data_IF_668816381632
#
_entry.id   IF_668816381632
#
_cell.length_a   1.000
_cell.length_b   1.000
_cell.length_c   1.000
_cell.angle_alpha   90.00
_cell.angle_beta   90.00
_cell.angle_gamma   90.00
#
_symmetry.space_group_name_H-M   'P 1'
#
loop_
_entity.id
_entity.type
_entity.pdbx_description
1 polymer ?
#
# COMPACT_ATOMS: atom_id res chain seq x y z
N UNK A 1 38.29 -38.05 -1.83
CA UNK A 1 38.16 -37.00 -0.61
C UNK A 1 36.97 -35.75 -0.99
N UNK A 2 36.38 -35.61 -2.37
CA UNK A 2 35.29 -34.67 -1.80
C UNK A 2 34.04 -35.61 -1.88
N UNK A 3 33.90 -36.55 -2.23
CA UNK A 3 32.80 -37.69 -1.94
C UNK A 3 32.36 -37.73 -0.75
N UNK A 4 33.28 -37.90 0.32
CA UNK A 4 33.57 -38.62 1.56
C UNK A 4 33.15 -36.84 2.69
N UNK A 5 33.68 -35.85 2.02
CA UNK A 5 33.26 -34.78 2.62
C UNK A 5 32.24 -34.34 3.18
N UNK A 6 31.56 -34.48 1.42
CA UNK A 6 30.23 -34.08 0.92
C UNK A 6 29.05 -35.04 1.71
N UNK A 7 29.74 -36.12 1.94
CA UNK A 7 28.89 -37.51 2.55
C UNK A 7 28.93 -36.80 4.55
N UNK A 8 30.21 -36.53 5.14
CA UNK A 8 30.33 -36.10 6.17
C UNK A 8 29.29 -34.72 6.32
N UNK A 9 29.41 -33.82 5.23
CA UNK A 9 28.78 -32.27 5.23
C UNK A 9 27.41 -33.21 4.91
N UNK A 10 27.00 -33.80 4.22
CA UNK A 10 25.70 -34.11 4.42
C UNK A 10 25.15 -35.22 5.66
N UNK A 11 26.10 -35.61 6.28
CA UNK A 11 25.65 -36.62 7.58
C UNK A 11 25.74 -35.68 8.78
N UNK A 12 26.28 -34.47 8.89
CA UNK A 12 26.65 -33.24 10.00
C UNK A 12 25.04 -32.59 9.39
N UNK A 13 24.62 -31.89 8.29
CA UNK A 13 23.95 -30.89 7.69
C UNK A 13 22.33 -31.35 7.94
N UNK A 14 22.75 -33.08 7.65
CA UNK A 14 21.14 -33.97 7.50
C UNK A 14 20.93 -33.98 8.82
N UNK A 15 21.88 -33.78 9.98
CA UNK A 15 21.53 -33.50 11.06
C UNK A 15 20.30 -32.47 11.73
N UNK A 16 20.92 -31.32 11.04
CA UNK A 16 19.99 -29.97 11.39
C UNK A 16 18.68 -30.06 10.45
N UNK A 17 18.57 -31.04 9.14
CA UNK A 17 17.62 -31.19 8.46
C UNK A 17 17.00 -32.77 8.72
N UNK A 18 17.67 -33.27 9.80
CA UNK A 18 16.41 -35.17 9.93
C UNK A 18 16.60 -34.93 11.68
N UNK A 19 16.41 -34.27 12.58
CA UNK A 19 15.81 -34.04 13.69
C UNK A 19 14.21 -33.24 13.36
N UNK A 20 13.75 -33.43 12.06
CA UNK A 20 12.43 -33.14 11.47
C UNK A 20 11.90 -33.98 11.15
N UNK A 21 12.37 -35.10 10.63
CA UNK A 21 11.50 -36.49 10.10
C UNK A 21 11.66 -37.78 10.57
N UNK A 22 10.80 -38.38 11.48
CA UNK A 22 10.55 -39.92 11.51
C UNK A 22 9.15 -39.61 10.45
N UNK A 23 9.70 -40.27 9.33
CA UNK A 23 8.65 -40.98 7.83
C UNK A 23 7.89 -39.76 7.52
N UNK A 24 8.62 -38.86 6.53
CA UNK A 24 7.82 -38.14 5.46
C UNK A 24 8.30 -36.90 4.60
N UNK A 25 8.74 -36.76 2.86
CA UNK A 25 9.20 -36.08 2.38
C UNK A 25 8.33 -34.60 2.24
N UNK A 26 7.94 -33.69 3.74
CA UNK A 26 7.14 -32.68 3.44
C UNK A 26 7.49 -31.82 4.36
N UNK A 27 8.55 -30.87 3.54
CA UNK A 27 9.21 -29.62 4.38
C UNK A 27 8.11 -28.70 5.09
N UNK A 28 7.94 -29.33 5.91
CA UNK A 28 7.33 -28.44 7.10
C UNK A 28 7.79 -27.23 7.71
N UNK A 29 7.32 -26.04 8.12
CA UNK A 29 8.35 -24.64 8.56
C UNK A 29 8.90 -25.04 9.73
N UNK A 30 10.14 -25.14 9.66
CA UNK A 30 11.28 -24.88 10.51
C UNK A 30 11.02 -23.70 11.39
N UNK A 31 10.39 -23.67 12.40
CA UNK A 31 9.60 -22.91 13.44
C UNK A 31 11.03 -23.30 14.80
N UNK A 32 12.39 -23.54 14.11
CA UNK A 32 12.74 -23.63 15.15
C UNK A 32 13.48 -22.63 15.70
N UNK A 33 12.97 -22.13 17.30
CA UNK A 33 13.24 -20.90 17.88
C UNK A 33 14.97 -21.39 18.36
N UNK A 34 15.63 -21.77 17.64
CA UNK A 34 17.40 -22.02 18.42
C UNK A 34 18.13 -21.65 16.85
N UNK A 35 18.11 -21.46 15.55
CA UNK A 35 18.28 -21.67 14.85
C UNK A 35 19.17 -20.20 14.71
N UNK A 36 20.72 -20.00 15.01
CA UNK A 36 21.25 -19.05 15.00
C UNK A 36 22.19 -18.66 13.89
N UNK A 37 21.75 -17.28 13.19
CA UNK A 37 22.19 -17.07 11.77
C UNK A 37 24.05 -16.69 12.27
N UNK A 38 24.41 -16.51 13.54
CA UNK A 38 25.72 -16.18 13.43
C UNK A 38 26.70 -17.27 13.84
N UNK A 39 25.99 -18.94 14.03
CA UNK A 39 26.49 -20.00 13.97
C UNK A 39 26.92 -20.57 12.57
N UNK A 40 26.06 -20.25 11.63
CA UNK A 40 26.17 -20.87 10.23
C UNK A 40 27.09 -19.74 9.39
N UNK A 41 27.27 -18.53 9.71
CA UNK A 41 28.59 -17.59 9.17
C UNK A 41 29.72 -17.88 9.28
N UNK A 42 30.61 -18.42 9.68
CA UNK A 42 31.78 -19.04 9.07
C UNK A 42 31.76 -20.06 8.21
N UNK A 43 31.36 -20.84 8.00
CA UNK A 43 30.68 -21.74 6.87
C UNK A 43 30.13 -21.63 5.84
N UNK A 44 29.48 -20.36 5.71
CA UNK A 44 28.59 -19.63 4.43
C UNK A 44 29.23 -19.93 3.44
N UNK A 45 30.83 -19.57 3.45
CA UNK A 45 31.44 -19.44 1.95
C UNK A 45 31.56 -20.88 1.26
N UNK A 46 32.43 -21.84 2.29
CA UNK A 46 32.55 -23.04 1.46
C UNK A 46 31.11 -23.82 1.10
N UNK A 47 30.38 -23.53 2.02
CA UNK A 47 28.95 -24.37 1.68
C UNK A 47 28.09 -24.08 0.68
N UNK A 48 28.50 -22.30 0.17
CA UNK A 48 27.92 -21.83 -1.06
C UNK A 48 28.59 -22.30 -2.02
N UNK A 49 30.17 -21.87 -1.95
CA UNK A 49 30.62 -22.59 -3.15
C UNK A 49 30.49 -24.50 -3.51
N UNK A 50 30.20 -25.26 -2.27
CA UNK A 50 30.21 -26.42 -2.91
C UNK A 50 28.46 -26.94 -3.43
N UNK A 51 28.27 -25.88 -3.25
CA UNK A 51 26.15 -25.81 -3.30
C UNK A 51 26.24 -25.47 -4.58
N UNK A 52 27.30 -24.26 -4.86
CA UNK A 52 27.36 -23.72 -6.78
C UNK A 52 28.12 -24.31 -7.06
N UNK A 53 28.75 -25.37 -6.75
CA UNK A 53 30.25 -26.50 -7.76
C UNK A 53 28.79 -27.69 -8.15
N UNK A 54 27.86 -27.97 -7.43
CA UNK A 54 26.94 -29.20 -7.49
C UNK A 54 25.95 -28.43 -8.30
N UNK A 55 25.79 -27.25 -8.25
CA UNK A 55 24.93 -27.48 -9.61
C UNK A 55 25.13 -26.62 -11.02
N UNK A 56 26.48 -26.96 -10.91
CA UNK A 56 26.85 -26.68 -12.25
C UNK A 56 27.50 -28.14 -12.90
N UNK A 57 27.76 -29.21 -11.88
CA UNK A 57 27.95 -30.44 -12.04
C UNK A 57 26.59 -30.91 -12.28
N UNK A 58 25.79 -30.62 -11.97
CA UNK A 58 24.48 -31.69 -12.15
C UNK A 58 23.70 -31.24 -13.45
N UNK A 59 23.13 -32.37 -14.56
CA UNK A 59 22.49 -31.91 -15.71
C UNK A 59 21.06 -32.35 -15.49
N UNK A 60 20.54 -33.01 -14.27
CA UNK A 60 19.27 -33.26 -14.36
C UNK A 60 18.13 -31.66 -13.64
N UNK A 61 16.98 -31.52 -14.36
CA UNK A 61 16.71 -30.30 -13.76
C UNK A 61 15.96 -30.28 -12.43
N UNK A 62 15.60 -31.36 -11.85
CA UNK A 62 14.68 -31.81 -11.07
C UNK A 62 16.01 -31.51 -9.54
N UNK A 63 17.10 -32.27 -9.82
CA UNK A 63 18.32 -31.59 -9.10
C UNK A 63 18.61 -30.89 -9.05
N UNK A 64 18.93 -29.71 -10.28
CA UNK A 64 19.25 -28.54 -10.04
C UNK A 64 18.35 -27.31 -9.56
N UNK A 65 17.08 -27.64 -9.31
CA UNK A 65 15.61 -27.42 -8.75
C UNK A 65 16.09 -27.17 -7.25
N UNK A 66 16.19 -28.52 -6.75
CA UNK A 66 16.55 -28.85 -5.39
C UNK A 66 17.65 -27.88 -4.83
N UNK A 67 18.57 -28.00 -5.77
CA UNK A 67 19.75 -26.92 -5.04
C UNK A 67 19.63 -25.49 -5.07
N UNK A 68 19.22 -24.89 -6.08
CA UNK A 68 18.39 -24.08 -6.04
C UNK A 68 17.95 -23.38 -5.34
N UNK A 69 16.70 -24.94 -4.81
CA UNK A 69 16.00 -24.29 -3.32
C UNK A 69 17.02 -24.05 -2.05
N UNK A 70 17.94 -24.69 -1.65
CA UNK A 70 18.91 -24.70 -0.74
C UNK A 70 19.59 -23.20 -0.95
N UNK A 71 19.68 -23.12 -1.92
CA UNK A 71 21.08 -21.75 -1.79
C UNK A 71 19.88 -21.00 -1.94
N UNK A 72 18.52 -20.52 -2.08
CA UNK A 72 17.54 -19.80 -1.82
C UNK A 72 17.33 -19.56 -0.37
N UNK A 73 17.33 -20.74 0.58
CA UNK A 73 16.71 -21.07 2.04
C UNK A 73 18.36 -20.27 2.56
N UNK A 74 19.33 -20.63 2.08
CA UNK A 74 20.62 -20.37 2.38
C UNK A 74 20.88 -18.30 2.34
N UNK A 75 20.06 -18.34 1.46
CA UNK A 75 20.44 -16.50 0.82
C UNK A 75 19.32 -16.00 2.40
N UNK A 76 17.81 -16.12 2.45
CA UNK A 76 16.70 -16.08 3.04
C UNK A 76 16.94 -15.75 4.27
N UNK A 77 18.32 -16.92 4.99
CA UNK A 77 18.44 -17.32 6.47
C UNK A 77 19.86 -16.54 6.95
N UNK A 78 20.49 -16.13 6.02
CA UNK A 78 21.92 -15.10 6.05
C UNK A 78 21.23 -13.77 5.82
N UNK A 79 20.35 -12.83 5.16
CA UNK A 79 20.41 -12.34 4.57
C UNK A 79 21.41 -11.36 4.19
N UNK A 80 21.97 -9.94 4.53
CA UNK A 80 22.39 -9.03 3.70
C UNK A 80 24.02 -9.55 3.57
N UNK A 81 24.55 -10.46 4.42
CA UNK A 81 26.14 -11.10 4.79
C UNK A 81 26.22 -12.17 3.88
N UNK A 82 25.46 -12.52 2.99
CA UNK A 82 25.35 -13.29 1.64
C UNK A 82 26.34 -12.57 0.97
N UNK A 83 25.90 -11.69 0.65
CA UNK A 83 26.60 -10.71 -0.79
C UNK A 83 27.48 -10.84 -0.75
N UNK A 84 29.15 -11.18 -0.06
CA UNK A 84 30.20 -11.45 -0.71
C UNK A 84 29.99 -12.63 -1.59
N UNK A 85 29.68 -13.45 -1.26
CA UNK A 85 29.20 -14.95 -1.83
C UNK A 85 28.22 -15.69 -2.87
N UNK A 86 27.44 -14.24 -3.32
CA UNK A 86 26.44 -15.16 -4.39
C UNK A 86 26.98 -14.68 -5.84
N UNK A 87 27.83 -14.00 -6.07
CA UNK A 87 28.27 -13.74 -7.55
C UNK A 87 28.73 -14.43 -8.48
N UNK A 88 29.16 -15.34 -8.08
CA UNK A 88 28.88 -16.50 -9.45
C UNK A 88 27.94 -17.07 -9.45
N UNK A 89 26.48 -17.01 -8.43
CA UNK A 89 25.50 -17.75 -8.52
C UNK A 89 24.98 -16.85 -9.63
N UNK A 90 24.98 -15.22 -9.72
CA UNK A 90 23.69 -14.21 -10.19
C UNK A 90 24.75 -14.39 -11.41
N UNK A 91 25.70 -14.77 -11.76
CA UNK A 91 26.74 -14.71 -13.31
C UNK A 91 25.81 -15.67 -14.20
N UNK A 92 25.74 -16.75 -13.10
CA UNK A 92 25.37 -17.94 -14.05
C UNK A 92 23.67 -18.00 -14.02
N UNK A 93 22.59 -17.81 -13.32
CA UNK A 93 21.36 -17.16 -13.24
C UNK A 93 20.90 -17.27 -14.65
N UNK A 94 21.37 -16.41 -15.20
CA UNK A 94 21.09 -15.52 -16.82
C UNK A 94 21.05 -16.72 -17.00
N UNK A 95 22.55 -17.56 -17.63
CA UNK A 95 22.80 -18.61 -18.61
C UNK A 95 21.89 -19.95 -18.37
N UNK A 96 21.57 -19.98 -17.30
CA UNK A 96 20.41 -21.17 -16.43
C UNK A 96 19.40 -21.12 -17.41
N UNK A 97 18.63 -20.29 -17.18
CA UNK A 97 17.44 -19.66 -17.45
C UNK A 97 17.32 -19.74 -19.62
N UNK A 98 18.13 -19.63 -20.17
CA UNK A 98 18.47 -19.80 -21.62
C UNK A 98 18.86 -20.99 -21.50
N UNK A 99 19.22 -21.88 -21.11
CA UNK A 99 19.47 -23.25 -20.94
C UNK A 99 18.10 -23.93 -20.59
N UNK A 100 16.87 -23.58 -19.66
CA UNK A 100 15.44 -24.00 -19.44
C UNK A 100 14.51 -23.33 -20.31
N UNK A 101 14.88 -23.19 -21.44
CA UNK A 101 13.62 -22.64 -22.47
C UNK A 101 12.62 -23.32 -22.37
N UNK A 102 13.04 -24.60 -22.63
CA UNK A 102 11.57 -25.42 -22.59
C UNK A 102 11.49 -26.17 -21.15
N UNK A 103 12.23 -25.75 -20.16
CA UNK A 103 11.81 -26.44 -18.80
C UNK A 103 11.25 -25.45 -17.42
N UNK A 104 10.05 -25.09 -17.99
CA UNK A 104 9.10 -24.07 -16.91
C UNK A 104 9.30 -24.13 -15.08
N UNK A 105 9.45 -25.28 -15.10
CA UNK A 105 9.86 -25.77 -13.53
C UNK A 105 10.93 -25.64 -13.05
N UNK A 106 11.95 -25.63 -14.15
CA UNK A 106 13.42 -24.71 -13.53
C UNK A 106 13.49 -23.52 -13.74
N UNK A 107 12.63 -22.51 -14.60
CA UNK A 107 12.40 -21.04 -14.77
C UNK A 107 11.72 -20.99 -13.48
N UNK A 108 10.66 -21.63 -12.81
CA UNK A 108 9.96 -21.34 -11.75
C UNK A 108 11.39 -21.07 -10.85
N UNK A 109 11.87 -22.56 -9.99
CA UNK A 109 13.39 -22.39 -9.42
C UNK A 109 13.91 -20.76 -9.72
N UNK A 110 13.97 -20.46 -10.55
CA UNK A 110 15.58 -19.08 -11.24
C UNK A 110 14.30 -17.79 -10.10
N UNK A 111 13.05 -17.91 -11.19
CA UNK A 111 12.49 -16.57 -10.35
C UNK A 111 12.40 -16.54 -8.69
N UNK A 112 12.26 -17.98 -8.21
CA UNK A 112 12.06 -18.06 -6.69
C UNK A 112 13.39 -17.49 -6.13
N UNK A 113 14.61 -18.13 -6.88
CA UNK A 113 16.12 -17.56 -6.24
C UNK A 113 16.35 -16.04 -6.53
N UNK A 114 15.62 -15.52 -7.54
CA UNK A 114 16.23 -14.41 -8.04
C UNK A 114 15.33 -13.50 -6.65
N UNK A 115 14.28 -13.75 -5.83
CA UNK A 115 13.06 -13.19 -4.97
C UNK A 115 14.42 -12.47 -3.75
N UNK A 116 14.93 -14.26 -3.63
CA UNK A 116 15.60 -14.55 -2.30
C UNK A 116 16.76 -13.25 -2.43
N UNK A 117 17.80 -13.26 -4.04
CA UNK A 117 18.68 -12.71 -4.18
C UNK A 117 18.57 -10.50 -3.88
N UNK A 118 17.28 -10.18 -4.50
CA UNK A 118 16.89 -8.85 -4.21
C UNK A 118 16.68 -8.92 -3.46
N UNK A 119 15.96 -9.53 -2.03
CA UNK A 119 15.76 -9.45 -0.47
C UNK A 119 17.34 -9.50 -0.43
N UNK A 120 18.61 -10.07 -0.65
CA UNK A 120 19.78 -10.31 0.18
C UNK A 120 20.27 -8.96 -0.47
N UNK A 121 20.13 -8.40 -1.52
CA UNK A 121 20.67 -7.01 -2.00
C UNK A 121 19.62 -5.67 -1.50
N UNK A 122 19.12 -6.12 -1.20
CA UNK A 122 17.80 -4.81 -0.93
C UNK A 122 17.93 -3.69 -2.29
N UNK A 123 18.33 -2.47 -1.33
CA UNK A 123 18.75 -1.26 -2.68
C UNK A 123 19.79 -1.69 -3.87
N UNK A 124 20.90 -2.24 -3.57
CA UNK A 124 21.65 -3.06 -4.36
C UNK A 124 21.21 -4.24 -5.44
N UNK A 125 19.94 -4.37 -5.62
CA UNK A 125 19.52 -5.40 -6.18
C UNK A 125 19.41 -4.75 -7.80
N UNK A 126 19.95 -3.41 -8.17
CA UNK A 126 19.77 -2.73 -8.83
C UNK A 126 21.04 -3.40 -10.49
N UNK A 127 21.52 -3.89 -9.62
CA UNK A 127 22.50 -4.38 -10.53
C UNK A 127 22.24 -5.90 -10.89
N UNK A 128 21.42 -6.31 -10.64
CA UNK A 128 20.46 -7.88 -11.37
C UNK A 128 19.32 -7.47 -12.02
N UNK A 129 19.29 -6.43 -12.05
CA UNK A 129 17.99 -5.58 -13.07
C UNK A 129 18.10 -6.17 -14.90
N UNK A 130 19.45 -6.06 -15.12
CA UNK A 130 20.14 -6.12 -16.68
C UNK A 130 18.94 -8.26 -16.78
N UNK A 131 19.20 -8.81 -15.89
CA UNK A 131 18.36 -10.06 -16.37
C UNK A 131 16.89 -10.03 -15.23
N UNK A 132 16.52 -9.84 -14.11
CA UNK A 132 15.41 -9.67 -13.81
C UNK A 132 13.94 -8.78 -14.73
N UNK A 133 14.44 -8.06 -15.39
CA UNK A 133 13.74 -7.65 -16.34
C UNK A 133 12.96 -8.03 -17.60
N UNK A 134 14.18 -8.80 -18.30
CA UNK A 134 13.75 -9.84 -19.21
C UNK A 134 12.70 -10.91 -18.65
N UNK A 135 13.29 -11.05 -17.55
CA UNK A 135 12.71 -12.52 -17.26
C UNK A 135 11.33 -12.04 -16.43
N UNK A 136 10.93 -10.83 -16.51
CA UNK A 136 10.09 -10.20 -16.04
C UNK A 136 9.17 -10.05 -16.97
N UNK A 137 9.47 -9.84 -18.42
CA UNK A 137 8.73 -9.25 -18.99
C UNK A 137 8.21 -10.71 -19.40
N UNK A 138 8.90 -11.60 -19.65
CA UNK A 138 8.49 -13.17 -20.47
C UNK A 138 7.60 -14.05 -19.14
N UNK A 139 7.53 -13.55 -17.88
CA UNK A 139 6.84 -14.64 -17.11
C UNK A 139 5.43 -14.25 -17.00
N UNK A 140 5.49 -12.78 -16.94
CA UNK A 140 4.46 -11.71 -17.15
C UNK A 140 3.72 -11.61 -18.23
N UNK A 141 3.79 -11.85 -19.25
CA UNK A 141 2.95 -12.01 -20.49
C UNK A 141 2.46 -12.63 -20.89
N UNK A 142 0.77 -12.59 -20.68
CA UNK A 142 0.42 -13.23 -21.11
C UNK A 142 -0.32 -13.58 -21.99
N UNK A 143 0.05 -13.61 -23.02
CA UNK A 143 0.05 -13.76 -24.53
C UNK A 143 0.92 -14.84 -24.95
N UNK A 144 2.26 -15.74 -24.14
CA UNK A 144 2.70 -16.63 -24.67
C UNK A 144 2.23 -17.89 -23.34
N UNK A 145 2.92 -18.73 -23.48
CA UNK A 145 2.52 -20.44 -22.89
C UNK A 145 3.38 -20.16 -21.47
N UNK A 146 4.08 -20.17 -21.40
CA UNK A 146 5.02 -20.14 -20.09
C UNK A 146 4.23 -19.02 -18.68
N UNK A 147 3.32 -18.56 -19.34
CA UNK A 147 3.03 -17.49 -18.17
C UNK A 147 1.88 -18.52 -17.62
N UNK A 148 1.09 -19.67 -17.52
CA UNK A 148 0.65 -20.47 -16.75
C UNK A 148 1.30 -21.00 -16.15
N UNK A 149 2.90 -20.96 -15.98
CA UNK A 149 3.51 -21.84 -15.23
C UNK A 149 4.51 -20.33 -14.26
N UNK A 150 4.90 -19.85 -14.94
CA UNK A 150 5.77 -18.46 -14.17
C UNK A 150 5.32 -17.57 -13.70
N UNK A 151 3.91 -17.36 -14.03
CA UNK A 151 2.89 -16.07 -13.66
C UNK A 151 3.22 -15.67 -12.24
N UNK A 152 2.90 -16.45 -11.20
CA UNK A 152 2.97 -16.66 -9.80
C UNK A 152 4.06 -16.13 -8.91
N UNK A 153 5.20 -16.95 -9.37
CA UNK A 153 6.43 -16.38 -9.05
C UNK A 153 7.09 -14.53 -10.05
N UNK A 154 6.87 -14.93 -11.28
CA UNK A 154 6.67 -13.48 -11.52
C UNK A 154 6.70 -12.65 -11.37
N UNK A 155 5.09 -12.96 -9.87
CA UNK A 155 4.79 -10.96 -9.94
C UNK A 155 5.17 -11.23 -8.52
N UNK A 156 5.71 -12.45 -7.79
CA UNK A 156 6.22 -11.91 -6.47
C UNK A 156 7.73 -11.48 -7.17
N UNK A 157 8.35 -11.92 -7.77
CA UNK A 157 9.73 -11.04 -8.11
C UNK A 157 9.66 -9.63 -8.31
N UNK A 158 8.44 -9.47 -9.35
CA UNK A 158 8.34 -7.80 -9.61
C UNK A 158 7.75 -7.33 -8.44
N UNK A 159 7.22 -7.62 -8.05
CA UNK A 159 6.46 -6.63 -6.14
C UNK A 159 8.06 -6.70 -5.34
N UNK A 160 8.63 -8.21 -5.57
CA UNK A 160 9.78 -7.86 -4.30
C UNK A 160 11.28 -7.08 -4.93
N UNK A 161 11.28 -6.64 -6.60
CA UNK A 161 11.58 -6.00 -7.16
C UNK A 161 11.72 -4.63 -6.83
N UNK A 162 10.85 -4.25 -6.86
CA UNK A 162 9.89 -2.73 -6.42
C UNK A 162 9.58 -2.12 -5.25
N UNK A 163 9.54 -2.95 -4.04
CA UNK A 163 9.56 -2.94 -2.80
C UNK A 163 10.91 -2.54 -2.18
N UNK A 164 12.00 -2.88 -3.31
CA UNK A 164 13.52 -2.78 -2.71
C UNK A 164 14.31 -1.54 -4.11
N UNK A 165 13.64 -1.47 -5.03
CA UNK A 165 13.79 -0.72 -5.74
C UNK A 165 14.38 0.73 -5.31
N UNK A 166 15.27 1.37 -5.33
CA UNK A 166 15.91 2.52 -5.07
C UNK A 166 15.17 3.67 -5.77
N UNK A 167 15.01 3.12 -7.28
CA UNK A 167 14.82 4.68 -8.13
C UNK A 167 13.85 3.94 -9.13
N UNK A 168 13.40 4.35 -9.81
CA UNK A 168 12.08 4.29 -10.85
C UNK A 168 13.30 3.66 -12.57
N UNK A 169 13.42 2.48 -12.57
CA UNK A 169 14.48 2.85 -14.21
C UNK A 169 13.22 2.56 -15.38
N UNK A 170 13.64 3.22 -16.86
CA UNK A 170 12.72 3.40 -17.74
C UNK A 170 12.07 1.99 -18.20
N UNK A 171 13.50 0.69 -17.98
CA UNK A 171 12.69 -0.51 -18.32
C UNK A 171 11.67 -1.52 -17.65
N UNK A 172 11.79 -0.84 -15.66
CA UNK A 172 10.74 -1.21 -15.06
C UNK A 172 9.99 -0.84 -14.98
N UNK A 173 9.57 0.59 -15.38
CA UNK A 173 8.14 1.69 -15.45
C UNK A 173 7.74 0.99 -16.81
N UNK A 174 8.42 0.62 -17.77
CA UNK A 174 7.85 -0.34 -18.87
C UNK A 174 6.96 -1.41 -19.12
N UNK A 175 7.17 -2.12 -17.94
CA UNK A 175 6.96 -3.10 -17.64
C UNK A 175 5.24 -3.30 -17.34
N UNK A 176 4.91 -1.78 -16.82
CA UNK A 176 3.68 -1.44 -16.24
C UNK A 176 2.82 -1.66 -17.90
N UNK A 177 3.17 -1.95 -18.73
CA UNK A 177 2.03 -2.44 -19.88
C UNK A 177 1.70 -3.69 -19.96
N UNK A 178 1.88 -4.53 -18.87
CA UNK A 178 1.65 -5.83 -18.95
C UNK A 178 0.54 -5.51 -17.42
N UNK A 179 0.49 -4.87 -17.11
CA UNK A 179 -0.76 -4.74 -16.08
C UNK A 179 -2.20 -4.71 -16.39
N UNK A 180 -2.99 -4.15 -16.99
CA UNK A 180 -3.54 -4.67 -17.89
C UNK A 180 -4.85 -5.93 -18.31
N UNK A 181 -3.88 -6.71 -18.74
CA UNK A 181 -4.10 -7.94 -19.17
C UNK A 181 -3.78 -8.83 -18.21
N UNK A 182 -3.32 -8.87 -16.76
CA UNK A 182 -3.17 -8.88 -15.55
C UNK A 182 -4.02 -9.21 -14.83
N UNK A 183 -4.72 -7.71 -14.71
CA UNK A 183 -5.87 -7.24 -14.34
C UNK A 183 -7.63 -7.69 -14.49
N UNK A 184 -7.73 -8.41 -16.31
CA UNK A 184 -8.28 -9.10 -17.16
C UNK A 184 -8.55 -10.71 -16.65
N UNK A 185 -6.99 -11.18 -16.25
CA UNK A 185 -7.25 -12.74 -16.05
C UNK A 185 -8.14 -13.11 -15.18
N UNK A 186 -8.32 -12.48 -13.74
CA UNK A 186 -8.83 -12.55 -12.99
C UNK A 186 -9.05 -12.09 -11.82
N UNK A 187 -9.47 -12.74 -10.15
CA UNK A 187 -9.27 -11.70 -9.29
C UNK A 187 -8.14 -12.60 -8.38
N UNK A 188 -7.48 -13.57 -8.43
CA UNK A 188 -6.62 -14.91 -7.60
C UNK A 188 -5.63 -14.48 -7.15
N UNK A 189 -4.75 -13.58 -8.22
CA UNK A 189 -3.71 -12.46 -8.01
C UNK A 189 -3.92 -11.12 -8.02
N UNK A 190 -5.13 -10.51 -7.47
CA UNK A 190 -5.62 -8.54 -7.85
C UNK A 190 -4.74 -8.56 -6.65
N UNK A 191 -4.74 -9.66 -5.35
CA UNK A 191 -4.22 -8.26 -4.15
C UNK A 191 -2.57 -8.18 -4.49
N UNK A 192 -1.60 -9.16 -5.20
CA UNK A 192 -0.31 -9.07 -5.72
C UNK A 192 0.00 -7.76 -6.46
N UNK A 193 -0.82 -8.13 -7.34
CA UNK A 193 -1.17 -7.11 -8.88
C UNK A 193 -1.37 -5.37 -8.28
N UNK A 194 -2.66 -5.23 -7.10
CA UNK A 194 -2.67 -3.62 -6.56
C UNK A 194 -1.62 -3.52 -5.74
N UNK A 195 -0.63 -4.52 -5.25
CA UNK A 195 0.56 -3.91 -4.26
C UNK A 195 1.48 -3.71 -5.39
N UNK A 196 1.77 -3.95 -6.32
CA UNK A 196 2.34 -4.04 -7.59
C UNK A 196 2.29 -2.43 -7.52
N UNK A 197 1.00 -1.97 -8.23
CA UNK A 197 0.64 -0.66 -8.68
C UNK A 197 0.86 0.32 -7.63
N UNK A 198 0.34 -0.16 -6.61
CA UNK A 198 0.99 1.05 -5.55
C UNK A 198 2.56 1.06 -4.99
N UNK A 199 3.25 0.38 -6.06
CA UNK A 199 4.58 0.17 -6.07
C UNK A 199 4.82 1.34 -6.64
N UNK A 200 4.35 1.03 -8.17
CA UNK A 200 4.34 1.76 -9.41
C UNK A 200 3.71 3.04 -8.87
N UNK A 201 2.92 3.71 -8.42
CA UNK A 201 2.56 4.99 -7.66
C UNK A 201 3.47 5.58 -7.18
N UNK A 202 4.02 5.09 -6.14
CA UNK A 202 5.11 5.41 -5.31
C UNK A 202 6.39 5.72 -5.74
N UNK A 203 7.01 4.84 -6.44
CA UNK A 203 8.30 4.75 -6.79
C UNK A 203 8.47 5.20 -8.07
N UNK A 204 7.10 5.49 -8.96
CA UNK A 204 7.55 6.28 -10.18
C UNK A 204 7.03 7.37 -10.38
N UNK A 205 6.22 7.75 -9.67
CA UNK A 205 5.53 9.06 -9.31
C UNK A 205 4.99 10.04 -10.04
N UNK A 206 5.12 11.04 -10.43
CA UNK A 206 5.33 11.69 -11.58
C UNK A 206 5.10 11.31 -12.76
N UNK A 207 6.26 10.66 -12.96
CA UNK A 207 6.05 9.58 -14.67
C UNK A 207 5.32 8.64 -14.76
N UNK A 208 5.08 7.99 -13.95
CA UNK A 208 4.05 6.97 -13.73
C UNK A 208 2.74 7.92 -14.04
N UNK A 209 2.40 8.63 -13.57
CA UNK A 209 0.82 9.47 -13.32
C UNK A 209 0.88 9.84 -14.78
N UNK A 210 1.70 10.59 -15.86
CA UNK A 210 1.95 10.90 -16.80
C UNK A 210 1.48 9.73 -18.05
N UNK A 211 2.20 8.77 -17.78
CA UNK A 211 2.18 7.64 -18.67
C UNK A 211 1.13 6.40 -18.60
N UNK A 212 1.21 6.79 -17.13
CA UNK A 212 0.08 4.99 -16.93
C UNK A 212 -1.22 5.32 -16.37
N UNK A 213 -1.47 6.47 -15.85
CA UNK A 213 -2.86 7.09 -15.23
C UNK A 213 -4.02 6.48 -16.14
N UNK A 214 -4.43 6.79 -16.98
CA UNK A 214 -5.31 6.80 -17.81
C UNK A 214 -5.83 5.52 -18.26
N UNK A 215 -4.92 4.57 -18.40
CA UNK A 215 -4.95 2.91 -18.90
C UNK A 215 -4.88 2.68 -17.28
N UNK A 216 -4.47 2.75 -16.59
CA UNK A 216 -4.57 1.82 -15.06
C UNK A 216 -6.27 2.67 -14.79
N UNK A 217 -6.53 3.79 -14.95
CA UNK A 217 -8.25 4.05 -14.98
C UNK A 217 -9.20 3.11 -15.03
N UNK A 218 -9.14 3.21 -16.77
CA UNK A 218 -10.07 2.43 -17.73
C UNK A 218 -9.66 0.29 -16.97
N UNK A 219 -8.59 0.23 -16.70
CA UNK A 219 -8.67 -1.27 -16.22
C UNK A 219 -9.22 -1.62 -15.12
N UNK A 220 -9.10 -0.34 -14.15
CA UNK A 220 -9.76 -0.26 -12.24
C UNK A 220 -11.20 -0.39 -13.00
N UNK A 221 -11.25 0.15 -13.64
CA UNK A 221 -12.92 0.82 -13.95
C UNK A 221 -13.70 -0.25 -13.89
N UNK A 222 -13.13 -1.30 -15.62
CA UNK A 222 -13.40 -2.60 -16.30
C UNK A 222 -13.86 -3.56 -15.16
N UNK A 223 -12.62 -3.58 -14.06
CA UNK A 223 -12.88 -4.50 -12.98
C UNK A 223 -14.20 -4.12 -11.98
N UNK A 224 -14.29 -2.85 -11.59
CA UNK A 224 -15.64 -2.88 -10.84
C UNK A 224 -16.76 -3.18 -10.94
N UNK A 225 -17.09 -3.83 -12.50
CA UNK A 225 -18.16 -4.34 -12.65
C UNK A 225 -18.69 -6.02 -12.10
N UNK A 226 -17.33 -6.64 -11.91
CA UNK A 226 -18.08 -8.03 -12.21
C UNK A 226 -17.22 -8.01 -10.58
N UNK A 227 -16.31 -7.28 -9.53
CA UNK A 227 -15.56 -7.91 -8.29
C UNK A 227 -16.51 -7.48 -7.40
N UNK A 228 -16.73 -9.05 -5.84
CA UNK A 228 -16.66 -8.86 -4.92
C UNK A 228 -16.61 -7.36 -3.79
N UNK A 229 -17.04 -7.44 -2.95
CA UNK A 229 -16.93 -6.27 -1.86
C UNK A 229 -15.70 -6.18 -1.66
N UNK A 230 -14.78 -7.69 -0.97
CA UNK A 230 -13.36 -7.68 -0.91
C UNK A 230 -12.49 -6.74 -2.00
N UNK A 231 -12.56 -7.39 -3.16
CA UNK A 231 -11.76 -6.82 -3.88
C UNK A 231 -11.94 -4.71 -4.03
N UNK A 232 -13.27 -4.83 -4.11
CA UNK A 232 -13.51 -3.27 -4.23
C UNK A 232 -12.63 -2.62 -3.12
N UNK A 233 -12.71 -3.02 -2.07
CA UNK A 233 -12.21 -2.45 -0.91
C UNK A 233 -10.72 -2.44 -0.88
N UNK A 234 -10.05 -3.33 -1.74
CA UNK A 234 -8.73 -3.26 -1.53
C UNK A 234 -8.15 -2.40 -3.34
N UNK A 235 -9.41 -2.26 -4.14
CA UNK A 235 -9.08 -0.75 -5.30
C UNK A 235 -9.44 0.59 -4.65
N UNK A 236 -10.08 0.72 -3.92
CA UNK A 236 -10.18 1.67 -3.38
C UNK A 236 -9.31 2.45 -2.57
N UNK A 237 -8.66 1.50 -1.53
CA UNK A 237 -7.33 1.53 -1.01
C UNK A 237 -6.08 2.29 -2.17
N UNK A 238 -6.28 1.24 -2.91
CA UNK A 238 -5.38 1.69 -4.12
C UNK A 238 -5.44 3.28 -4.46
N UNK A 239 -6.47 3.69 -4.71
CA UNK A 239 -7.03 5.11 -4.90
C UNK A 239 -7.19 5.96 -4.06
N UNK A 240 -7.16 5.50 -2.74
CA UNK A 240 -6.75 6.09 -1.62
C UNK A 240 -5.26 6.51 -1.57
N UNK A 241 -4.66 6.00 -1.97
CA UNK A 241 -3.31 6.06 -2.35
C UNK A 241 -2.82 6.80 -3.10
N UNK A 242 -2.96 6.79 -4.47
CA UNK A 242 -3.20 7.84 -5.22
C UNK A 242 -3.44 8.97 -4.99
N UNK A 243 -4.92 9.51 -4.28
CA UNK A 243 -5.17 10.70 -4.23
C UNK A 243 -4.25 11.23 -2.82
N UNK A 244 -4.02 10.07 -1.78
CA UNK A 244 -2.70 11.11 -1.36
C UNK A 244 -1.33 11.59 -1.84
N UNK A 245 -0.71 10.56 -2.18
CA UNK A 245 0.30 11.12 -3.35
C UNK A 245 0.14 12.22 -4.67
N UNK A 246 -0.91 12.29 -4.85
CA UNK A 246 -1.56 13.06 -6.31
C UNK A 246 -3.02 13.94 -6.28
N UNK A 247 -2.67 14.87 -5.18
CA UNK A 247 -4.69 15.60 -4.45
C UNK A 247 -5.22 16.01 -6.06
N UNK A 248 -4.14 16.33 -7.18
CA UNK A 248 -4.75 16.92 -8.02
C UNK A 248 -4.95 16.60 -9.15
N UNK A 249 -4.25 15.77 -9.44
CA UNK A 249 -4.17 14.53 -10.68
C UNK A 249 -4.91 13.24 -10.68
N UNK A 250 -5.07 12.30 -9.52
CA UNK A 250 -5.83 11.50 -8.97
C UNK A 250 -7.19 11.85 -9.08
N UNK A 251 -7.68 12.85 -8.25
CA UNK A 251 -9.70 12.46 -8.27
C UNK A 251 -9.72 12.95 -10.16
N UNK A 252 -9.20 13.49 -11.24
CA UNK A 252 -9.37 13.72 -12.29
C UNK A 252 -9.08 12.41 -13.16
N UNK A 253 -8.07 11.78 -12.98
CA UNK A 253 -7.93 10.61 -13.79
C UNK A 253 -9.08 9.45 -13.07
N UNK A 254 -9.62 9.53 -12.01
CA UNK A 254 -10.64 8.42 -11.24
C UNK A 254 -11.84 9.33 -11.23
N UNK A 255 -12.11 10.52 -11.60
CA UNK A 255 -13.55 10.82 -12.18
C UNK A 255 -14.96 10.53 -12.31
N UNK A 256 -14.49 9.45 -13.21
CA UNK A 256 -15.82 8.35 -13.87
C UNK A 256 -16.15 7.47 -12.39
N UNK A 257 -14.86 7.07 -11.51
CA UNK A 257 -15.29 6.31 -10.54
C UNK A 257 -16.09 7.20 -9.23
N UNK A 258 -16.02 8.52 -9.01
CA UNK A 258 -15.85 9.36 -8.01
C UNK A 258 -17.33 9.66 -8.25
N UNK A 259 -17.50 9.95 -9.49
CA UNK A 259 -19.41 10.19 -9.93
C UNK A 259 -20.37 9.65 -8.98
N UNK A 260 -19.13 8.00 -9.50
CA UNK A 260 -20.82 7.10 -9.26
C UNK A 260 -20.33 6.36 -8.10
N UNK A 261 -19.32 6.72 -7.00
CA UNK A 261 -19.26 6.77 -5.30
C UNK A 261 -20.38 7.50 -5.07
N UNK A 262 -20.10 9.05 -5.47
CA UNK A 262 -21.35 9.95 -5.06
C UNK A 262 -22.22 9.67 -5.00
N UNK A 263 -22.72 8.90 -5.59
CA UNK A 263 -24.10 8.43 -6.26
C UNK A 263 -24.17 7.65 -5.03
N UNK A 264 -23.67 6.30 -5.13
CA UNK A 264 -23.76 5.14 -4.05
C UNK A 264 -23.63 6.08 -2.64
N UNK A 265 -23.07 7.15 -2.04
CA UNK A 265 -23.23 7.75 -0.69
C UNK A 265 -24.86 8.54 -0.94
N UNK A 266 -25.45 8.98 -1.94
CA UNK A 266 -26.52 9.62 -2.00
C UNK A 266 -27.68 8.80 -1.91
N UNK A 267 -27.22 7.66 -2.23
CA UNK A 267 -28.31 6.77 -2.52
C UNK A 267 -28.46 5.90 -0.99
N UNK A 268 -27.68 6.37 -0.28
CA UNK A 268 -27.56 5.29 1.50
C UNK A 268 -27.08 3.94 1.05
N UNK A 269 -25.44 3.52 0.57
CA UNK A 269 -25.04 2.45 0.68
C UNK A 269 -24.97 1.75 1.62
N UNK A 270 -25.49 0.88 1.73
CA UNK A 270 -25.60 -0.42 2.59
C UNK A 270 -24.14 -1.05 3.40
N UNK A 271 -23.29 -0.83 2.74
CA UNK A 271 -21.84 -1.86 3.13
C UNK A 271 -21.25 -0.58 3.82
N UNK A 272 -21.10 -0.99 5.33
CA UNK A 272 -20.56 0.17 6.20
C UNK A 272 -19.23 0.45 5.90
N UNK A 273 -18.23 -0.68 5.41
CA UNK A 273 -16.57 -0.51 5.11
C UNK A 273 -17.22 0.08 3.79
N UNK A 274 -18.13 -0.31 2.77
CA UNK A 274 -17.65 0.97 1.58
C UNK A 274 -17.86 1.97 2.03
N UNK A 275 -19.04 2.42 2.71
CA UNK A 275 -19.57 3.78 2.88
C UNK A 275 -18.63 4.71 3.61
N UNK A 276 -17.56 4.05 4.96
CA UNK A 276 -16.58 5.10 5.24
C UNK A 276 -15.44 4.75 4.58
N UNK A 277 -15.33 3.89 3.34
CA UNK A 277 -14.26 4.63 2.64
C UNK A 277 -14.67 5.49 1.77
N UNK A 278 -15.70 5.50 1.04
CA UNK A 278 -16.14 6.51 0.17
C UNK A 278 -15.92 8.00 1.06
N UNK A 279 -16.75 8.02 1.84
CA UNK A 279 -16.75 9.50 2.86
C UNK A 279 -15.23 9.63 3.13
N UNK A 280 -14.09 8.83 3.46
CA UNK A 280 -13.03 8.71 3.58
C UNK A 280 -11.94 9.44 2.25
N UNK A 281 -12.63 8.87 1.19
CA UNK A 281 -12.15 9.79 -0.22
C UNK A 281 -12.66 11.22 -0.34
N UNK A 282 -14.02 11.52 -0.24
CA UNK A 282 -14.25 12.63 -0.55
C UNK A 282 -14.01 13.42 0.79
N UNK A 283 -13.82 13.31 2.00
CA UNK A 283 -12.94 13.74 2.78
C UNK A 283 -11.65 14.31 2.63
N UNK A 284 -10.68 13.61 2.01
CA UNK A 284 -9.73 13.91 1.62
C UNK A 284 -9.70 14.49 -0.08
N UNK A 285 -10.62 15.12 -0.60
CA UNK A 285 -10.97 15.48 -2.08
C UNK A 285 -10.99 16.66 -1.50
N UNK A 286 -11.60 17.32 -0.38
CA UNK A 286 -12.71 18.22 -0.10
C UNK A 286 -11.39 19.02 0.97
N UNK A 287 -10.55 18.46 1.47
CA UNK A 287 -9.31 19.41 2.38
C UNK A 287 -7.99 19.50 1.27
N UNK A 288 -7.82 18.95 0.23
CA UNK A 288 -6.49 19.03 -0.90
C UNK A 288 -6.93 19.48 -2.07
N UNK A 289 -8.17 19.80 -2.35
CA UNK A 289 -8.76 19.94 -4.12
C UNK A 289 -10.23 20.76 -3.52
N UNK A 290 -10.68 21.52 -3.11
CA UNK A 290 -11.89 21.86 -2.91
C UNK A 290 -13.35 22.14 -4.29
N UNK A 291 -11.84 22.69 -5.03
CA UNK A 291 -12.59 22.63 -6.95
C UNK A 291 -13.03 21.76 -7.42
N UNK A 292 -12.49 20.81 -7.23
CA UNK A 292 -12.86 19.20 -8.11
C UNK A 292 -14.26 18.92 -7.02
N UNK A 293 -14.08 18.88 -5.53
CA UNK A 293 -15.67 18.62 -5.32
C UNK A 293 -16.75 18.79 -6.08
N UNK A 294 -16.61 20.44 -5.46
CA UNK A 294 -17.62 21.20 -6.40
C UNK A 294 -17.82 20.78 -7.63
N UNK A 295 -16.94 20.92 -8.41
CA UNK A 295 -17.30 20.00 -9.96
C UNK A 295 -17.86 18.71 -10.44
N UNK A 296 -17.54 17.38 -9.52
CA UNK A 296 -17.96 17.03 -9.00
C UNK A 296 -19.63 16.51 -8.40
N UNK A 297 -19.90 17.18 -7.86
CA UNK A 297 -21.64 17.91 -6.82
C UNK A 297 -22.10 18.43 -8.10
N UNK A 298 -21.49 19.70 -8.98
CA UNK A 298 -22.58 19.91 -10.01
C UNK A 298 -22.24 19.10 -11.46
N UNK A 299 -21.87 18.00 -11.51
CA UNK A 299 -22.49 16.99 -11.96
C UNK A 299 -23.04 15.86 -11.83
N UNK A 300 -23.55 15.69 -10.95
CA UNK A 300 -24.20 14.74 -9.96
C UNK A 300 -25.50 15.65 -10.01
N UNK A 301 -25.60 16.70 -9.88
CA UNK A 301 -26.88 17.64 -9.69
C UNK A 301 -27.32 17.48 -10.60
N UNK A 302 -26.71 18.07 -12.00
CA UNK A 302 -27.29 18.29 -13.33
C UNK A 302 -27.67 16.45 -13.94
N UNK A 303 -26.89 15.61 -13.87
CA UNK A 303 -27.65 14.61 -13.83
C UNK A 303 -28.78 14.36 -13.21
N UNK A 304 -29.05 15.04 -11.85
CA UNK A 304 -30.60 14.37 -10.89
C UNK A 304 -31.36 14.98 -11.48
N UNK A 305 -31.14 16.38 -12.02
CA UNK A 305 -31.78 17.60 -12.59
C UNK A 305 -32.48 18.22 -11.07
N UNK A 306 -31.46 18.33 -10.46
CA UNK A 306 -31.52 18.87 -8.92
C UNK A 306 -30.73 19.76 -8.74
N UNK A 307 -30.43 21.07 -7.56
CA UNK A 307 -29.57 21.56 -7.54
C UNK A 307 -28.59 21.34 -6.61
N UNK A 308 -27.11 22.03 -7.18
CA UNK A 308 -25.95 21.87 -6.27
C UNK A 308 -25.98 21.52 -4.53
N UNK A 309 -27.03 23.13 -4.01
CA UNK A 309 -26.98 22.83 -2.48
C UNK A 309 -27.61 21.85 -1.79
N UNK A 310 -28.38 21.09 -2.76
CA UNK A 310 -29.38 19.72 -2.18
C UNK A 310 -28.47 18.36 -2.20
N UNK A 311 -27.45 18.52 -3.03
CA UNK A 311 -26.89 17.24 -3.18
C UNK A 311 -25.64 17.51 -2.10
N UNK A 312 -24.68 18.60 -2.04
CA UNK A 312 -24.28 18.72 -1.18
C UNK A 312 -24.95 18.68 0.82
N UNK A 313 -26.00 19.51 0.77
CA UNK A 313 -26.87 19.00 1.98
C UNK A 313 -27.16 17.79 2.23
N UNK A 314 -27.50 16.57 1.17
CA UNK A 314 -27.62 15.11 1.13
C UNK A 314 -26.64 14.18 1.42
N UNK A 315 -25.16 15.23 0.51
CA UNK A 315 -23.95 14.52 1.23
C UNK A 315 -23.35 14.96 2.67
N UNK A 316 -23.60 15.90 3.30
CA UNK A 316 -23.59 16.37 4.11
C UNK A 316 -24.35 15.31 5.48
N UNK A 317 -25.79 15.54 5.28
CA UNK A 317 -26.45 14.81 6.23
C UNK A 317 -25.84 13.13 6.14
N UNK A 318 -25.75 12.60 4.88
CA UNK A 318 -25.34 11.13 5.42
C UNK A 318 -24.12 10.58 5.28
N UNK A 319 -23.00 11.94 5.71
CA UNK A 319 -21.67 12.15 6.38
C UNK A 319 -21.87 12.24 7.87
N UNK A 320 -22.49 13.31 8.07
CA UNK A 320 -22.69 13.10 10.09
C UNK A 320 -23.49 12.20 10.59
N UNK A 321 -24.51 12.11 10.03
CA UNK A 321 -25.59 10.51 10.31
C UNK A 321 -24.10 9.41 10.22
N UNK A 322 -23.26 8.95 9.73
CA UNK A 322 -22.60 7.65 9.46
C UNK A 322 -21.14 8.16 9.67
N UNK A 323 -21.03 9.23 10.72
CA UNK A 323 -19.75 9.38 11.25
C UNK A 323 -19.00 8.01 12.52
N UNK A 324 -19.59 7.65 12.64
CA UNK A 324 -19.93 6.55 13.55
C UNK A 324 -19.46 4.80 12.95
N UNK A 325 -19.90 5.07 11.67
CA UNK A 325 -19.32 3.55 11.14
C UNK A 325 -17.90 3.75 10.39
N UNK A 326 -17.10 4.99 10.36
CA UNK A 326 -15.62 5.36 10.53
C UNK A 326 -15.04 4.90 11.30
N UNK A 327 -14.50 3.64 11.62
CA UNK A 327 -13.99 3.22 12.75
C UNK A 327 -12.23 3.53 12.99
N UNK A 328 -11.49 3.93 12.01
CA UNK A 328 -10.52 3.69 11.93
C UNK A 328 -10.01 4.95 12.02
N UNK A 329 -9.32 5.65 13.52
CA UNK A 329 -8.56 6.54 13.83
C UNK A 329 -8.15 7.94 13.09
N UNK A 330 -7.30 7.55 12.31
CA UNK A 330 -6.76 8.18 11.18
C UNK A 330 -8.36 8.76 9.84
N UNK A 331 -8.96 7.62 9.59
CA UNK A 331 -10.05 8.00 8.78
C UNK A 331 -11.17 8.85 9.37
N UNK A 332 -11.37 8.72 10.39
CA UNK A 332 -12.36 9.87 11.44
C UNK A 332 -11.56 11.23 11.64
N UNK A 333 -10.15 11.25 12.43
CA UNK A 333 -9.44 12.66 11.75
C UNK A 333 -9.51 13.41 10.68
N UNK A 334 -9.60 12.51 10.11
CA UNK A 334 -9.28 13.11 8.20
C UNK A 334 -10.96 13.65 7.86
N UNK A 335 -11.75 12.78 8.17
CA UNK A 335 -13.12 13.30 8.36
C UNK A 335 -13.45 14.73 9.05
N UNK A 336 -13.08 14.61 10.30
CA UNK A 336 -12.91 15.50 11.10
C UNK A 336 -12.44 16.88 10.53
N UNK A 337 -11.32 16.64 10.18
CA UNK A 337 -10.78 18.30 9.54
C UNK A 337 -11.32 18.32 8.27
N UNK A 338 -11.73 17.58 7.25
CA UNK A 338 -12.82 18.07 6.45
C UNK A 338 -14.09 18.78 6.62
N UNK A 339 -14.85 18.38 7.75
CA UNK A 339 -16.31 18.86 8.04
C UNK A 339 -15.67 20.13 8.78
N UNK A 340 -14.60 20.27 9.31
CA UNK A 340 -14.30 21.12 10.43
C UNK A 340 -13.63 22.33 9.07
N UNK A 341 -12.89 22.14 7.97
CA UNK A 341 -13.11 23.19 7.15
C UNK A 341 -13.56 23.95 6.24
N UNK A 342 -15.17 23.05 6.10
CA UNK A 342 -16.36 23.98 5.69
C UNK A 342 -17.07 24.31 6.71
N UNK A 343 -16.08 25.05 7.83
CA UNK A 343 -17.07 26.11 8.89
C UNK A 343 -16.38 27.30 8.47
N UNK A 344 -15.39 27.30 7.46
CA UNK A 344 -14.74 28.52 6.63
C UNK A 344 -15.42 29.06 5.25
N UNK A 345 -16.52 28.06 5.09
CA UNK A 345 -17.52 28.25 4.07
C UNK A 345 -18.35 29.05 4.44
N UNK A 346 -19.15 30.17 3.87
CA UNK A 346 -20.45 30.96 3.49
C UNK A 346 -21.27 30.09 2.35
N UNK A 347 -21.78 29.36 3.30
CA UNK A 347 -22.85 28.51 2.74
C UNK A 347 -24.24 28.91 3.32
N UNK A 348 -25.55 28.28 3.18
CA UNK A 348 -26.82 28.63 3.64
C UNK A 348 -26.88 27.21 4.44
N UNK A 349 -26.30 25.44 3.59
CA UNK A 349 -26.51 24.49 4.56
C UNK A 349 -25.41 24.42 4.99
N UNK A 350 -24.33 24.66 5.16
CA UNK A 350 -23.21 25.04 6.17
C UNK A 350 -23.83 25.27 7.81
N UNK A 351 -24.35 26.34 7.30
CA UNK A 351 -24.86 27.26 8.68
C UNK A 351 -26.33 26.65 9.14
N UNK A 352 -27.32 25.69 7.99
CA UNK A 352 -28.26 24.78 8.90
C UNK A 352 -27.99 24.08 9.28
N UNK A 353 -26.76 23.15 8.97
CA UNK A 353 -25.88 22.18 9.64
C UNK A 353 -25.24 22.04 10.60
N UNK A 354 -24.89 23.45 11.12
CA UNK A 354 -23.94 24.20 11.84
C UNK A 354 -23.28 23.04 13.21
N UNK A 355 -24.83 22.72 13.81
CA UNK A 355 -24.71 21.96 15.13
C UNK A 355 -24.24 20.15 14.88
N UNK A 356 -24.52 19.52 13.76
CA UNK A 356 -24.70 18.56 13.49
C UNK A 356 -23.32 17.86 12.90
N UNK A 357 -22.48 19.16 12.62
CA UNK A 357 -20.96 19.26 12.45
C UNK A 357 -20.32 19.36 13.36
N UNK A 358 -20.53 20.44 14.11
CA UNK A 358 -19.87 20.59 15.51
C UNK A 358 -19.85 19.35 16.60
N UNK A 359 -21.19 18.78 16.40
CA UNK A 359 -20.83 17.57 17.82
C UNK A 359 -20.22 16.47 16.61
N UNK A 360 -20.39 16.31 15.48
CA UNK A 360 -19.54 15.29 14.62
C UNK A 360 -18.02 15.19 15.16
N UNK A 361 -17.22 16.75 15.00
CA UNK A 361 -15.96 17.24 15.70
C UNK A 361 -15.40 16.68 16.96
N UNK A 362 -16.97 17.19 17.42
CA UNK A 362 -16.12 17.02 19.54
C UNK A 362 -16.17 15.25 19.71
N UNK A 363 -17.30 14.61 19.01
CA UNK A 363 -17.04 13.15 19.23
C UNK A 363 -15.33 12.66 18.81
N UNK A 364 -15.07 13.11 17.15
CA UNK A 364 -13.92 12.90 16.81
C UNK A 364 -12.54 13.26 17.67
N UNK A 365 -12.98 14.50 18.16
CA UNK A 365 -11.72 15.13 19.21
C UNK A 365 -11.48 14.08 20.87
N UNK A 366 -12.39 13.69 21.09
CA UNK A 366 -12.36 12.92 21.99
C UNK A 366 -11.65 11.64 21.70
N UNK A 367 -12.04 11.41 20.05
CA UNK A 367 -11.58 9.48 20.14
C UNK A 367 -9.92 9.61 19.67
N UNK A 368 -9.37 10.96 18.84
CA UNK A 368 -8.43 10.77 18.72
C UNK A 368 -6.85 11.75 19.75
N UNK A 369 -7.76 12.83 20.55
CA UNK A 369 -6.66 13.51 21.62
C UNK A 369 -6.85 12.53 22.68
N UNK A 370 -5.68 12.62 23.17
CA UNK A 370 -5.04 12.13 24.50
C UNK A 370 -4.57 12.79 25.48
N UNK A 371 -4.50 12.53 27.12
CA UNK A 371 -3.68 13.32 28.06
C UNK A 371 -2.48 12.79 27.88
N UNK A 372 -1.19 13.94 27.41
CA UNK A 372 -0.04 13.22 27.73
C UNK A 372 0.45 13.50 29.36
N UNK A 373 1.78 13.22 29.08
CA UNK A 373 2.29 12.98 30.71
C UNK A 373 2.67 14.58 31.84
N UNK A 374 2.14 15.31 31.00
CA UNK A 374 2.23 16.86 31.83
C UNK A 374 0.73 17.18 31.79
N UNK A 375 -0.29 16.49 31.72
CA UNK A 375 -1.77 16.62 31.78
C UNK A 375 -1.93 17.81 30.57
N UNK A 376 -1.83 17.61 29.20
CA UNK A 376 -1.85 18.47 28.01
C UNK A 376 -2.28 17.41 27.37
N UNK A 377 -3.72 17.87 26.78
CA UNK A 377 -4.50 17.53 25.35
C UNK A 377 -3.57 17.56 24.25
N UNK A 378 -3.19 16.47 23.26
CA UNK A 378 -2.41 15.83 22.52
C UNK A 378 -3.34 15.55 21.31
N UNK A 379 -3.01 15.81 20.04
CA UNK A 379 -3.63 14.90 19.27
C UNK A 379 -2.94 13.59 18.87
N UNK A 380 -2.79 12.10 19.30
CA UNK A 380 -2.27 11.03 19.09
C UNK A 380 -2.07 10.74 18.01
N UNK A 381 -2.33 11.26 16.37
CA UNK A 381 -2.07 10.59 15.22
C UNK A 381 -0.90 11.50 14.98
N UNK A 382 -0.99 12.73 15.43
CA UNK A 382 0.30 13.89 14.84
C UNK A 382 1.80 13.15 15.00
N UNK A 383 2.79 12.82 13.32
CA UNK A 383 4.39 12.57 13.95
C UNK A 383 4.88 13.90 14.06
N UNK A 384 6.10 13.82 14.71
CA UNK A 384 6.98 14.86 15.27
C UNK A 384 7.53 15.06 14.25
N UNK A 385 7.70 16.23 13.16
CA UNK A 385 8.63 16.39 12.77
C UNK A 385 10.00 15.93 12.26
N UNK A 386 10.42 16.37 13.75
CA UNK A 386 11.90 15.86 14.31
C UNK A 386 12.04 14.70 14.08
N UNK A 387 11.10 13.69 14.70
CA UNK A 387 11.31 11.75 14.59
C UNK A 387 12.18 11.66 13.34
N UNK A 388 13.31 11.33 13.99
CA UNK A 388 14.29 10.86 12.80
C UNK A 388 13.73 9.66 11.97
N UNK A 389 14.27 9.66 10.35
CA UNK A 389 13.47 8.66 9.52
C UNK A 389 14.02 7.26 10.20
N UNK A 390 13.77 6.17 10.87
CA UNK A 390 14.08 5.31 10.89
C UNK A 390 14.71 4.28 9.40
N UNK A 391 16.10 4.28 9.32
CA UNK A 391 17.08 3.92 8.34
C UNK A 391 17.08 2.20 8.49
N UNK A 392 16.09 1.50 9.96
CA UNK A 392 16.12 0.36 10.15
C UNK A 392 14.31 -0.45 9.09
N UNK A 393 13.92 0.33 8.23
CA UNK A 393 12.57 0.27 7.55
C UNK A 393 13.30 -1.36 6.98
N UNK A 394 12.29 -1.97 6.78
CA UNK A 394 12.26 -3.04 5.94
C UNK A 394 12.90 -3.37 4.36
N UNK A 395 12.18 -1.95 4.06
CA UNK A 395 12.55 -2.26 2.41
C UNK A 395 12.25 -0.47 1.72
N UNK A 396 12.88 -0.40 0.67
CA UNK A 396 12.37 1.33 -0.15
C UNK A 396 11.02 1.57 0.06
N UNK A 397 10.37 0.76 -0.15
CA UNK A 397 9.04 1.20 -0.81
C UNK A 397 7.94 1.42 0.86
N UNK A 398 8.65 0.44 2.30
CA UNK A 398 7.96 0.94 3.33
C UNK A 398 8.64 2.61 4.06
N UNK A 399 9.59 3.07 3.56
CA UNK A 399 10.74 4.35 3.60
C UNK A 399 9.53 5.10 2.70
N UNK A 400 8.91 4.91 1.42
CA UNK A 400 7.88 5.98 0.44
C UNK A 400 6.67 6.24 0.86
N UNK A 401 6.02 4.79 1.88
CA UNK A 401 5.02 4.83 2.33
C UNK A 401 5.01 5.59 3.73
N UNK A 402 5.91 5.65 4.48
CA UNK A 402 6.26 6.91 6.02
C UNK A 402 6.33 7.95 5.68
N UNK A 403 7.40 8.04 4.58
CA UNK A 403 7.75 9.65 3.54
C UNK A 403 6.01 10.25 3.29
N UNK A 404 5.48 9.63 2.50
CA UNK A 404 3.80 10.12 2.53
C UNK A 404 3.14 9.96 3.37
N UNK A 405 3.24 9.32 4.74
CA UNK A 405 2.22 9.62 5.83
C UNK A 405 2.77 10.89 6.83
N UNK A 406 3.86 11.03 6.52
CA UNK A 406 4.64 12.40 7.05
C UNK A 406 4.23 13.65 6.45
N UNK A 407 3.36 13.94 5.30
CA UNK A 407 2.99 14.88 4.41
C UNK A 407 1.98 14.96 4.51
N UNK A 408 1.02 13.88 4.77
CA UNK A 408 -0.48 13.67 4.92
C UNK A 408 -1.27 14.70 6.23
N UNK A 409 -2.32 15.63 5.80
CA UNK A 409 -2.86 16.12 6.35
C UNK A 409 -3.05 15.52 8.02
N UNK A 410 -3.35 14.47 8.15
CA UNK A 410 -3.93 13.34 9.27
C UNK A 410 -2.77 13.29 10.25
N UNK A 411 -1.64 13.54 9.59
CA UNK A 411 -0.44 13.90 10.54
C UNK A 411 0.57 14.83 10.74
N UNK A 412 -0.08 15.94 9.87
CA UNK A 412 0.31 17.17 10.05
C UNK A 412 -0.32 18.31 10.70
N UNK A 413 -1.62 18.00 10.85
CA UNK A 413 -2.55 19.27 11.58
C UNK A 413 -2.81 18.38 12.66
N UNK A 414 -2.84 19.37 13.67
CA UNK A 414 -3.61 19.02 14.85
C UNK A 414 -4.61 19.28 15.11
N UNK A 415 -5.97 18.48 15.27
CA UNK A 415 -7.24 18.47 15.09
C UNK A 415 -7.63 19.30 16.19
N UNK A 416 -7.25 19.94 17.33
CA UNK A 416 -7.78 20.44 18.71
C UNK A 416 -7.16 21.71 17.72
N UNK A 417 -6.06 22.68 17.44
CA UNK A 417 -5.70 23.47 16.67
C UNK A 417 -6.50 24.32 15.70
N UNK A 418 -6.84 22.65 14.51
CA UNK A 418 -7.28 23.26 13.70
C UNK A 418 -8.59 23.67 14.11
N UNK A 419 -9.53 23.09 14.88
CA UNK A 419 -10.93 23.36 14.75
C UNK A 419 -11.36 24.67 15.24
N UNK A 420 -10.58 24.90 16.46
CA UNK A 420 -10.55 26.39 17.18
C UNK A 420 -9.76 27.49 16.49
N UNK A 421 -9.08 27.17 15.02
CA UNK A 421 -8.31 28.18 14.21
C UNK A 421 -10.12 28.20 13.45
N UNK A 422 -10.52 27.33 12.91
CA UNK A 422 -11.47 27.13 11.89
C UNK A 422 -13.09 27.84 12.63
N UNK A 423 -13.24 27.79 13.91
CA UNK A 423 -14.24 28.60 14.63
C UNK A 423 -14.11 29.79 14.76
N UNK A 424 -13.16 30.56 14.80
CA UNK A 424 -12.58 32.02 14.70
C UNK A 424 -12.61 32.33 13.62
N UNK A 425 -12.62 32.33 12.15
CA UNK A 425 -12.77 32.46 11.36
C UNK A 425 -13.95 32.24 10.97
N UNK A 426 -14.71 30.83 11.39
CA UNK A 426 -16.21 31.30 10.96
C UNK A 426 -17.08 32.03 11.50
N UNK A 427 -16.64 32.61 12.88
CA UNK A 427 -17.08 34.04 13.40
C UNK A 427 -16.64 35.12 13.49
N UNK A 428 -15.73 35.35 12.27
CA UNK A 428 -15.38 36.91 11.49
C UNK A 428 -16.06 36.93 10.65
N UNK A 429 -16.54 35.82 9.73
CA UNK A 429 -16.92 35.48 8.33
C UNK A 429 -18.55 36.02 8.78
N UNK A 430 -19.09 35.21 9.66
CA UNK A 430 -20.59 35.44 9.83
C UNK A 430 -21.08 36.18 10.89
N UNK A 431 -20.06 37.02 11.44
CA UNK A 431 -19.80 38.17 12.66
C UNK A 431 -20.67 37.70 14.19
N UNK A 432 -20.40 38.50 14.90
CA UNK A 432 -20.42 37.80 16.34
C UNK A 432 -22.00 37.46 16.86
N UNK A 433 -23.06 38.39 16.28
CA UNK A 433 -24.27 38.15 16.65
C UNK A 433 -24.61 36.98 16.35
N UNK A 434 -24.55 36.44 14.65
CA UNK A 434 -24.88 34.95 14.29
C UNK A 434 -24.14 34.19 14.49
N UNK A 435 -22.77 34.33 14.54
CA UNK A 435 -21.83 33.10 15.57
C UNK A 435 -22.84 32.45 17.15
N UNK A 436 -22.79 33.84 17.76
CA UNK A 436 -23.39 33.17 19.03
C UNK A 436 -24.86 32.69 19.11
N UNK A 437 -25.72 33.24 17.95
CA UNK A 437 -27.14 32.46 17.68
C UNK A 437 -26.72 31.02 17.39
N UNK A 438 -25.64 30.81 16.35
CA UNK A 438 -25.18 29.22 16.15
C UNK A 438 -24.42 28.27 17.37
N UNK A 439 -24.37 28.77 18.02
CA UNK A 439 -23.62 28.25 19.15
C UNK A 439 -24.53 28.20 20.77
N UNK A 440 -25.41 28.98 20.67
CA UNK A 440 -26.89 28.72 21.33
C UNK A 440 -27.94 27.87 21.00
N UNK A 441 -28.00 28.12 19.66
CA UNK A 441 -28.38 26.33 19.02
C UNK A 441 -27.74 25.27 19.31
N UNK A 442 -26.66 25.27 19.80
CA UNK A 442 -26.48 23.69 20.36
C UNK A 442 -26.95 23.21 21.33
N UNK A 443 -26.89 21.80 21.66
CA UNK A 443 -26.89 20.88 22.43
C UNK A 443 -25.79 21.51 23.39
N UNK A 444 -26.70 22.09 25.14
CA UNK A 444 -25.50 22.26 26.17
C UNK A 444 -23.96 20.86 26.18
N UNK A 445 -24.79 20.00 25.74
CA UNK A 445 -23.62 18.76 26.18
C UNK A 445 -22.75 19.15 24.93
N UNK A 446 -22.82 19.47 23.98
CA UNK A 446 -21.84 19.63 23.09
C UNK A 446 -20.88 20.29 23.21
N UNK A 447 -21.37 21.86 24.02
CA UNK A 447 -20.58 22.64 24.12
C UNK A 447 -20.19 22.26 25.28
N UNK A 448 -19.90 21.88 26.51
CA UNK A 448 -19.56 21.07 27.50
C UNK A 448 -18.12 20.51 27.18
N UNK A 449 -18.78 19.38 26.18
CA UNK A 449 -17.50 18.44 25.70
C UNK A 449 -16.87 19.09 24.79
N UNK A 450 -16.93 20.40 24.16
CA UNK A 450 -15.91 21.50 23.28
C UNK A 450 -15.02 21.66 24.00
N UNK A 451 -15.52 22.56 25.25
CA UNK A 451 -14.96 23.48 26.50
C UNK A 451 -13.20 23.15 26.40
N UNK A 452 -13.43 22.19 26.82
CA UNK A 452 -11.92 21.48 27.02
C UNK A 452 -10.75 21.52 25.90
N UNK A 453 -11.36 21.76 24.82
CA UNK A 453 -10.32 21.46 23.54
C UNK A 453 -10.34 23.41 23.32
N UNK A 454 -11.06 24.00 23.78
CA UNK A 454 -10.74 25.74 23.38
C UNK A 454 -10.27 26.30 24.10
N UNK A 455 -9.21 25.35 25.18
CA UNK A 455 -8.22 26.25 26.25
C UNK A 455 -6.65 25.81 25.80
#
# INVERSE_FOLDING_TARGET
>A
MHSSLLHLMLQYYFKIFLFSTKNSLTVQPVDDFEFSTEQLLPYIEPLFSLLFELLQEVRECDTKMHVLHVLSFVIERVGSKIRPYISSLVQYLPLLWKESEDHNMLRCAILTSLIHLVQGYGPESTQLWQFIVPALAISTDTTQEPHVYLLEDGLELWYVTLINAPVMSSELLKLFHNIPALLDLGTENLRLILKIIQCYVLLGSREFMQVHSEVLASSLQNLLSDIKTEGMVQILRLIEVILKAFPTEGPSVFQSLLLKILQSILNGEDNCILMSMYLSLFARILLQNHQFLWSVIEHVALEAGSDENSIFGALLENWTERIDIITQPERRKLSALALASLLSYNNCIIRDHFGVILNSLVQVLHDVCRIDEDGLITDSLMIDPKEPIDDNQDTQHDKRKYLLSRQDPVHTVCLKSYLVSQLKVCQTMYGQEIFDQLMASLDSEVIAQLQPFCH
#
